data_IF_298842929580
#
_entry.id   IF_298842929580
#
_cell.length_a   1.000
_cell.length_b   1.000
_cell.length_c   1.000
_cell.angle_alpha   90.00
_cell.angle_beta   90.00
_cell.angle_gamma   90.00
#
_symmetry.space_group_name_H-M   'P 1'
#
loop_
_entity.id
_entity.type
_entity.pdbx_description
1 polymer ?
#
# COMPACT_ATOMS: atom_id res chain seq x y z
N UNK A 1 20.13 10.29 1.32
CA UNK A 1 20.81 9.24 0.65
C UNK A 1 20.29 8.26 1.35
N UNK A 2 19.90 6.99 0.64
CA UNK A 2 19.16 6.28 1.80
C UNK A 2 20.43 5.24 2.45
N UNK A 3 20.27 5.11 3.51
CA UNK A 3 21.64 4.55 4.56
C UNK A 3 21.18 2.51 4.23
N UNK A 4 20.32 2.48 3.98
CA UNK A 4 20.82 1.07 3.37
C UNK A 4 19.38 0.86 2.38
N UNK A 5 19.45 -0.54 2.00
CA UNK A 5 19.14 -1.21 0.88
C UNK A 5 16.81 -0.96 0.79
N UNK A 6 16.74 -0.79 2.52
CA UNK A 6 15.37 -0.11 2.82
C UNK A 6 14.72 1.45 2.62
N UNK A 7 15.79 2.47 2.69
CA UNK A 7 15.78 3.44 2.72
C UNK A 7 15.51 3.71 0.87
N UNK A 8 14.28 3.15 0.19
CA UNK A 8 13.69 3.19 -0.94
C UNK A 8 12.33 3.99 -0.79
N UNK A 9 12.17 3.77 -1.95
CA UNK A 9 10.87 4.75 -2.35
C UNK A 9 10.06 3.11 -2.38
N UNK A 10 10.28 1.93 -2.58
CA UNK A 10 9.87 0.71 -2.85
C UNK A 10 8.60 0.44 -0.81
N UNK A 11 9.78 0.65 -0.74
CA UNK A 11 9.13 0.84 1.04
C UNK A 11 8.13 1.84 1.51
N UNK A 12 7.59 2.58 0.22
CA UNK A 12 6.83 4.34 0.70
C UNK A 12 5.55 4.27 0.27
N UNK A 13 4.76 2.90 0.79
CA UNK A 13 3.53 2.73 -0.40
C UNK A 13 2.84 4.09 -0.16
N UNK A 14 2.31 4.73 -1.41
CA UNK A 14 1.50 6.00 -1.55
C UNK A 14 0.12 5.77 -2.00
N UNK A 15 -0.62 6.42 -1.86
CA UNK A 15 -2.08 5.98 -2.78
C UNK A 15 -2.45 7.26 -3.59
N UNK A 16 -2.93 6.93 -4.78
CA UNK A 16 -3.65 7.62 -5.76
C UNK A 16 -4.89 7.34 -6.05
N UNK A 17 -6.12 7.91 -6.88
CA UNK A 17 -6.79 7.59 -7.28
C UNK A 17 -7.42 8.20 -8.70
N UNK A 18 -7.81 7.46 -9.77
CA UNK A 18 -8.58 8.02 -11.07
C UNK A 18 -9.77 7.53 -11.20
N UNK A 19 -10.85 8.06 -11.77
CA UNK A 19 -11.94 7.81 -12.45
C UNK A 19 -11.81 7.24 -13.66
N UNK A 20 -10.70 7.74 -14.57
CA UNK A 20 -10.83 7.72 -15.92
C UNK A 20 -9.05 7.00 -16.51
N UNK A 21 -8.62 6.58 -15.75
CA UNK A 21 -6.60 5.98 -15.86
C UNK A 21 -6.11 7.19 -15.97
N UNK A 22 -7.08 8.25 -16.81
CA UNK A 22 -5.87 9.82 -17.29
C UNK A 22 -5.31 10.66 -16.19
N UNK A 23 -6.40 11.58 -15.73
CA UNK A 23 -6.46 12.05 -14.38
C UNK A 23 -5.97 11.37 -12.85
N UNK A 24 -4.95 11.63 -12.41
CA UNK A 24 -4.59 11.12 -10.87
C UNK A 24 -4.81 12.30 -9.80
N UNK A 25 -5.33 11.69 -9.03
CA UNK A 25 -5.24 12.45 -7.63
C UNK A 25 -4.06 11.84 -6.55
N UNK A 26 -3.54 12.68 -5.91
CA UNK A 26 -2.26 11.85 -4.92
C UNK A 26 -3.27 11.82 -3.36
N UNK A 27 -3.56 10.96 -3.02
CA UNK A 27 -4.25 11.11 -1.59
C UNK A 27 -3.60 10.76 -0.40
N UNK A 28 -2.16 10.40 -0.76
CA UNK A 28 -1.13 10.36 0.30
C UNK A 28 -0.04 11.54 -0.25
N UNK A 29 0.15 12.83 0.10
CA UNK A 29 1.56 13.49 0.17
C UNK A 29 2.01 13.52 0.89
N UNK A 30 2.13 13.50 2.38
CA UNK A 30 3.17 13.38 3.66
C UNK A 30 4.41 12.29 3.92
N UNK A 31 3.81 11.52 3.39
CA UNK A 31 4.51 9.91 3.50
C UNK A 31 3.59 9.02 2.97
N UNK A 32 4.28 8.03 3.30
CA UNK A 32 3.43 6.35 2.82
C UNK A 32 1.97 6.06 3.45
N UNK A 33 1.03 5.15 3.30
CA UNK A 33 -0.44 5.28 3.76
C UNK A 33 -0.22 4.90 5.42
N UNK A 34 0.20 3.44 5.29
CA UNK A 34 0.19 2.73 6.60
C UNK A 34 1.56 2.48 6.73
N UNK A 35 2.62 2.95 7.99
CA UNK A 35 3.40 2.37 8.49
C UNK A 35 3.13 1.13 9.60
N UNK A 36 3.92 0.02 9.17
CA UNK A 36 3.83 -0.95 10.07
C UNK A 36 4.91 -0.86 11.22
N UNK A 37 5.25 -1.76 11.88
CA UNK A 37 5.91 -2.29 12.97
C UNK A 37 7.22 -2.48 12.63
N UNK A 38 7.59 -3.33 11.60
CA UNK A 38 8.72 -4.18 11.23
C UNK A 38 8.80 -3.75 9.81
N UNK A 39 8.18 -2.73 9.03
CA UNK A 39 8.72 -2.28 7.83
C UNK A 39 7.08 -1.53 7.29
N UNK A 40 6.54 -0.93 6.22
CA UNK A 40 5.59 -0.23 5.56
C UNK A 40 4.87 -1.55 4.88
N UNK A 41 3.36 -1.14 4.12
CA UNK A 41 2.94 -2.15 3.30
C UNK A 41 3.70 -1.60 1.80
N UNK A 42 3.49 -2.38 0.94
CA UNK A 42 3.81 -2.23 -0.38
C UNK A 42 2.70 -2.57 -1.19
N UNK A 43 2.49 -2.15 -2.41
CA UNK A 43 1.84 -2.70 -3.91
C UNK A 43 0.38 -3.23 -3.35
N UNK A 44 -0.42 -1.98 -3.04
CA UNK A 44 -1.74 -2.30 -2.72
C UNK A 44 -2.97 -2.13 -3.93
N UNK A 45 -3.81 -3.22 -3.61
CA UNK A 45 -4.92 -2.78 -5.14
C UNK A 45 -5.83 -3.33 -4.47
N UNK A 46 -7.18 -2.15 -4.73
CA UNK A 46 -8.29 -2.70 -4.10
C UNK A 46 -9.65 -3.03 -4.75
N UNK A 47 -9.89 -4.44 -5.13
CA UNK A 47 -10.59 -5.43 -5.55
C UNK A 47 -12.40 -5.10 -5.17
N UNK A 48 -13.57 -4.44 -6.12
CA UNK A 48 -14.82 -4.52 -5.46
C UNK A 48 -15.48 -5.51 -6.00
N UNK A 49 -16.03 -6.02 -4.86
CA UNK A 49 -16.94 -7.87 -5.65
C UNK A 49 -18.58 -7.14 -4.79
N UNK A 50 -19.35 -7.08 -5.30
CA UNK A 50 -20.88 -6.95 -4.70
C UNK A 50 -20.49 -5.55 -4.30
N UNK A 51 -21.18 -5.84 -2.37
CA UNK A 51 -21.05 -4.67 -1.73
C UNK A 51 -19.65 -4.67 -0.72
N UNK A 52 -19.01 -5.26 -1.19
CA UNK A 52 -17.44 -5.32 -0.29
C UNK A 52 -15.98 -4.70 -1.09
N UNK A 53 -15.23 -4.58 -0.59
CA UNK A 53 -14.21 -3.92 -0.89
C UNK A 53 -12.81 -4.59 -0.14
N UNK A 54 -12.15 -5.68 -0.98
CA UNK A 54 -10.84 -6.80 -0.94
C UNK A 54 -9.66 -5.53 -1.09
N UNK A 55 -9.45 -5.25 0.11
CA UNK A 55 -7.92 -4.74 -0.09
C UNK A 55 -6.48 -5.71 -0.38
N UNK A 56 -5.99 -6.08 -1.11
CA UNK A 56 -4.71 -6.46 -1.14
C UNK A 56 -3.30 -5.71 -0.96
N UNK A 57 -2.27 -6.46 -0.37
CA UNK A 57 -1.67 -5.18 -0.39
C UNK A 57 -0.26 -6.69 0.70
N UNK A 58 0.97 -5.80 0.29
CA UNK A 58 2.18 -6.72 0.38
C UNK A 58 2.70 -5.57 2.07
N UNK A 59 3.31 -6.98 2.67
CA UNK A 59 3.30 -6.62 4.48
C UNK A 59 4.64 -6.88 4.62
N UNK A 60 5.56 -6.29 5.54
CA UNK A 60 6.97 -6.46 6.02
C UNK A 60 6.15 -7.20 7.30
N UNK A 61 6.93 -8.41 7.18
CA UNK A 61 7.23 -9.54 8.47
C UNK A 61 8.54 -8.89 9.37
N UNK A 62 8.51 -9.19 10.89
CA UNK A 62 9.72 -8.81 11.72
C UNK A 62 11.09 -9.41 10.47
N UNK A 63 10.77 -10.64 10.35
CA UNK A 63 12.61 -11.29 9.51
C UNK A 63 12.51 -10.58 8.03
N UNK A 64 11.71 -8.97 7.82
CA UNK A 64 11.75 -8.25 6.59
C UNK A 64 11.33 -9.03 5.52
N UNK A 65 11.19 -10.09 5.39
CA UNK A 65 10.12 -10.90 4.28
C UNK A 65 8.98 -10.38 3.73
N UNK A 66 8.35 -10.92 3.12
CA UNK A 66 7.12 -9.83 2.73
C UNK A 66 5.98 -11.33 2.10
N UNK A 67 4.71 -10.78 2.91
CA UNK A 67 3.15 -11.52 2.33
C UNK A 67 2.26 -11.24 1.93
N UNK A 68 1.78 -11.43 0.87
CA UNK A 68 0.39 -11.13 0.32
C UNK A 68 -0.66 -11.24 1.60
N UNK A 69 -1.35 -10.39 1.88
CA UNK A 69 -2.22 -10.17 2.65
C UNK A 69 -3.86 -9.45 2.08
N UNK A 70 -4.61 -9.82 2.91
CA UNK A 70 -6.31 -9.19 1.78
C UNK A 70 -6.69 -9.06 3.36
N UNK A 71 -7.25 -7.67 3.14
CA UNK A 71 -8.33 -6.96 4.31
C UNK A 71 -9.75 -6.73 3.25
N UNK A 72 -10.79 -7.25 4.22
CA UNK A 72 -12.21 -6.95 3.98
C UNK A 72 -13.05 -5.82 4.22
N UNK A 73 -13.71 -4.61 3.36
CA UNK A 73 -14.74 -3.90 4.16
C UNK A 73 -15.78 -3.77 3.61
N UNK A 74 -17.40 -3.75 4.03
CA UNK A 74 -18.13 -3.67 3.61
C UNK A 74 -18.18 -2.10 3.41
N UNK A 75 -18.98 -1.49 2.23
CA UNK A 75 -19.18 -0.41 1.40
C UNK A 75 -20.82 0.17 2.23
#
# INVERSE_FOLDING_TARGET
MGETFYDNYVEKCGLALSHDLGNWERITTDGPWIEGKHGNIRYIDALRVGDEIFYYYEYTREDQSHELRVKKKSL
#
